data_IF_152332127584
#
_entry.id   IF_152332127584
#
_cell.length_a   1.000
_cell.length_b   1.000
_cell.length_c   1.000
_cell.angle_alpha   90.00
_cell.angle_beta   90.00
_cell.angle_gamma   90.00
#
_symmetry.space_group_name_H-M   'P 1'
#
loop_
_entity.id
_entity.type
_entity.pdbx_description
1 polymer ?
#
# COMPACT_ATOMS: atom_id res chain seq x y z
N UNK A 1 -41.36 -29.50 -14.71
CA UNK A 1 -40.35 -29.08 -14.38
C UNK A 1 -39.93 -27.94 -14.03
N UNK A 2 -38.78 -27.42 -13.65
CA UNK A 2 -38.48 -26.75 -13.30
C UNK A 2 -38.30 -25.97 -14.65
N UNK A 3 -38.64 -24.01 -15.14
CA UNK A 3 -38.69 -23.66 -16.28
C UNK A 3 -36.91 -22.82 -15.94
N UNK A 4 -36.49 -22.69 -16.69
CA UNK A 4 -34.84 -22.33 -16.99
C UNK A 4 -35.27 -20.42 -16.46
N UNK A 5 -34.15 -19.70 -16.16
CA UNK A 5 -34.78 -18.35 -15.55
C UNK A 5 -34.66 -17.39 -16.91
N UNK A 6 -34.11 -18.06 -17.62
CA UNK A 6 -33.61 -17.23 -19.41
C UNK A 6 -34.68 -17.59 -20.33
N UNK A 7 -35.82 -18.13 -20.13
CA UNK A 7 -37.11 -18.59 -20.92
C UNK A 7 -38.12 -17.93 -20.66
N UNK A 8 -39.04 -16.79 -21.10
CA UNK A 8 -40.20 -16.41 -20.54
C UNK A 8 -41.46 -17.07 -20.86
N UNK A 9 -42.48 -16.86 -19.67
CA UNK A 9 -43.98 -17.71 -19.76
C UNK A 9 -43.99 -17.76 -21.01
N UNK A 10 -44.44 -16.28 -21.99
CA UNK A 10 -45.15 -16.18 -23.25
C UNK A 10 -44.26 -17.28 -24.37
N UNK A 11 -42.98 -17.62 -24.46
CA UNK A 11 -42.22 -18.14 -25.57
C UNK A 11 -42.38 -19.53 -25.02
N UNK A 12 -42.64 -20.05 -24.01
CA UNK A 12 -43.02 -21.47 -24.10
C UNK A 12 -44.45 -21.50 -23.97
N UNK A 13 -45.56 -20.87 -23.55
CA UNK A 13 -47.02 -21.22 -24.32
C UNK A 13 -47.06 -20.94 -26.16
N UNK A 14 -45.71 -19.97 -26.46
CA UNK A 14 -45.65 -20.21 -27.60
C UNK A 14 -44.88 -21.45 -28.56
N UNK A 15 -44.23 -22.05 -27.69
CA UNK A 15 -43.32 -23.24 -28.16
C UNK A 15 -44.55 -24.48 -27.70
N UNK A 16 -45.42 -24.42 -27.19
CA UNK A 16 -46.42 -25.56 -26.77
C UNK A 16 -47.27 -25.35 -28.23
N UNK A 17 -47.49 -24.79 -29.25
CA UNK A 17 -48.21 -24.61 -30.10
C UNK A 17 -47.56 -24.61 -31.37
N UNK A 18 -46.48 -25.38 -31.34
CA UNK A 18 -45.66 -25.37 -32.38
C UNK A 18 -45.22 -26.97 -33.02
N UNK A 19 -44.81 -27.56 -34.20
CA UNK A 19 -44.43 -28.88 -33.74
C UNK A 19 -42.94 -29.11 -33.39
N UNK A 20 -42.98 -30.15 -32.94
CA UNK A 20 -41.92 -30.20 -32.31
C UNK A 20 -40.14 -29.74 -32.32
N UNK A 21 -40.03 -29.70 -34.18
CA UNK A 21 -38.86 -29.65 -34.57
C UNK A 21 -38.84 -27.96 -34.49
N UNK A 22 -39.86 -27.28 -34.78
CA UNK A 22 -40.05 -25.46 -34.61
C UNK A 22 -39.98 -25.50 -33.49
N UNK A 23 -40.18 -25.94 -32.60
CA UNK A 23 -40.17 -25.78 -30.95
C UNK A 23 -38.66 -25.66 -30.55
N UNK A 24 -38.00 -26.73 -30.86
CA UNK A 24 -36.31 -27.32 -30.73
C UNK A 24 -35.66 -25.94 -31.32
N UNK A 25 -36.21 -25.48 -32.63
CA UNK A 25 -34.80 -24.37 -33.10
C UNK A 25 -35.08 -23.15 -32.87
N UNK A 26 -36.34 -23.03 -32.37
CA UNK A 26 -36.65 -21.86 -31.96
C UNK A 26 -36.14 -21.80 -30.32
N UNK A 27 -36.24 -22.54 -29.47
CA UNK A 27 -35.43 -23.15 -28.02
C UNK A 27 -33.99 -22.62 -28.15
N UNK A 28 -33.66 -22.89 -29.40
CA UNK A 28 -31.93 -22.93 -29.99
C UNK A 28 -31.80 -21.50 -29.76
N UNK A 29 -32.38 -20.87 -30.70
CA UNK A 29 -32.25 -19.49 -30.96
C UNK A 29 -32.78 -18.64 -30.03
N UNK A 30 -33.50 -18.82 -28.82
CA UNK A 30 -33.55 -17.91 -28.23
C UNK A 30 -32.69 -18.34 -26.64
N UNK A 31 -32.06 -19.26 -26.38
CA UNK A 31 -30.80 -19.48 -25.91
C UNK A 31 -29.29 -18.62 -26.18
N UNK A 32 -29.49 -18.83 -27.48
CA UNK A 32 -28.34 -18.23 -28.25
C UNK A 32 -28.75 -16.50 -28.16
N UNK A 33 -29.54 -15.99 -27.75
CA UNK A 33 -29.51 -14.61 -28.18
C UNK A 33 -29.45 -14.36 -26.50
N UNK A 34 -30.15 -15.44 -25.96
CA UNK A 34 -29.86 -14.61 -24.11
C UNK A 34 -28.40 -15.09 -24.24
N UNK A 35 -27.14 -16.07 -24.51
CA UNK A 35 -26.25 -15.86 -24.51
C UNK A 35 -25.45 -14.31 -25.05
N UNK A 36 -25.64 -14.66 -26.31
CA UNK A 36 -25.27 -13.07 -27.16
C UNK A 36 -25.63 -11.85 -26.19
N UNK A 37 -26.42 -11.93 -25.75
CA UNK A 37 -26.81 -10.35 -24.64
C UNK A 37 -26.16 -10.62 -23.53
N UNK A 38 -25.78 -11.43 -22.94
CA UNK A 38 -24.98 -11.79 -21.96
C UNK A 38 -23.44 -12.02 -21.86
N UNK A 39 -23.11 -11.99 -23.36
CA UNK A 39 -21.57 -11.55 -23.66
C UNK A 39 -22.01 -10.33 -23.66
N UNK A 40 -22.67 -9.44 -24.24
CA UNK A 40 -22.78 -8.17 -24.64
C UNK A 40 -22.49 -7.29 -23.38
N UNK A 41 -23.37 -8.22 -22.75
CA UNK A 41 -23.79 -6.84 -20.83
C UNK A 41 -22.33 -7.15 -20.38
N UNK A 42 -21.62 -8.04 -20.50
CA UNK A 42 -19.95 -8.54 -19.99
C UNK A 42 -19.19 -7.49 -20.54
N UNK A 43 -19.19 -7.28 -22.03
CA UNK A 43 -17.89 -6.43 -22.69
C UNK A 43 -18.46 -4.91 -21.84
N UNK A 44 -19.71 -4.63 -22.00
CA UNK A 44 -20.25 -3.36 -21.71
C UNK A 44 -20.04 -2.98 -20.44
N UNK A 45 -20.09 -3.90 -19.58
CA UNK A 45 -19.89 -3.75 -17.85
C UNK A 45 -19.02 -4.40 -17.26
N UNK A 46 -17.80 -4.18 -17.93
CA UNK A 46 -16.78 -4.92 -17.27
C UNK A 46 -16.36 -4.78 -15.25
N UNK A 47 -16.31 -3.42 -15.20
CA UNK A 47 -16.17 -2.90 -13.60
C UNK A 47 -17.67 -3.38 -12.73
N UNK A 48 -18.53 -3.39 -13.05
CA UNK A 48 -19.78 -4.04 -12.92
C UNK A 48 -19.64 -5.91 -12.18
N UNK A 49 -19.41 -6.32 -13.26
CA UNK A 49 -18.69 -7.85 -12.90
C UNK A 49 -17.95 -7.90 -12.04
N UNK A 50 -16.93 -7.09 -12.18
CA UNK A 50 -15.51 -7.39 -11.32
C UNK A 50 -15.57 -6.99 -9.82
N UNK A 51 -17.26 -5.83 -9.23
CA UNK A 51 -16.99 -5.79 -8.43
C UNK A 51 -17.95 -6.50 -7.90
N UNK A 52 -19.06 -6.94 -8.85
CA UNK A 52 -19.94 -8.20 -8.12
C UNK A 52 -19.22 -9.70 -8.04
N UNK A 53 -18.01 -10.05 -8.85
CA UNK A 53 -17.16 -11.17 -8.17
C UNK A 53 -16.20 -10.62 -7.21
N UNK A 54 -15.62 -9.86 -7.04
CA UNK A 54 -14.57 -9.61 -5.82
C UNK A 54 -15.70 -9.35 -4.35
N UNK A 55 -17.47 -8.91 -4.55
CA UNK A 55 -18.35 -9.42 -3.06
C UNK A 55 -17.81 -10.51 -2.93
N UNK A 56 -18.25 -11.44 -4.17
CA UNK A 56 -18.83 -12.87 -4.15
C UNK A 56 -17.68 -13.48 -3.57
N UNK A 57 -16.90 -13.39 -4.10
CA UNK A 57 -14.93 -14.35 -3.93
C UNK A 57 -15.27 -13.97 -2.29
N UNK A 58 -15.36 -12.77 -1.90
CA UNK A 58 -15.07 -12.36 -0.46
C UNK A 58 -16.35 -12.66 0.29
N UNK A 59 -17.41 -13.12 0.04
CA UNK A 59 -18.28 -13.73 1.18
C UNK A 59 -18.57 -14.98 1.24
N UNK A 60 -17.91 -15.80 -0.08
CA UNK A 60 -17.60 -17.21 -0.40
C UNK A 60 -16.51 -17.86 -0.42
N UNK A 61 -15.68 -17.25 0.19
CA UNK A 61 -14.13 -17.65 0.35
C UNK A 61 -13.82 -18.73 0.30
N UNK A 62 -14.34 -19.41 1.48
CA UNK A 62 -14.44 -21.42 1.89
C UNK A 62 -14.98 -21.81 1.11
N UNK A 63 -16.04 -21.90 0.61
CA UNK A 63 -16.64 -23.08 -1.14
C UNK A 63 -15.70 -22.49 -2.02
N UNK A 64 -15.33 -21.06 -2.49
CA UNK A 64 -13.95 -20.97 -3.41
C UNK A 64 -12.85 -22.14 -3.14
N UNK A 65 -12.14 -22.10 -2.04
CA UNK A 65 -11.06 -22.73 -1.57
C UNK A 65 -11.47 -24.33 -1.93
N UNK A 66 -12.62 -24.54 -1.42
CA UNK A 66 -13.10 -25.95 -1.22
C UNK A 66 -12.87 -26.58 -2.80
N UNK A 67 -13.73 -25.69 -3.95
CA UNK A 67 -14.05 -26.06 -5.03
C UNK A 67 -12.69 -26.02 -5.94
N UNK A 68 -11.49 -25.03 -5.82
CA UNK A 68 -10.16 -24.85 -6.17
C UNK A 68 -9.67 -26.37 -5.89
N UNK A 69 -9.49 -26.66 -4.66
CA UNK A 69 -9.16 -27.32 -4.07
C UNK A 69 -9.42 -28.83 -4.52
N UNK A 70 -10.58 -28.97 -5.07
CA UNK A 70 -11.48 -30.17 -5.41
C UNK A 70 -11.25 -30.18 -7.23
N UNK A 71 -11.37 -28.81 -7.79
CA UNK A 71 -10.71 -29.36 -9.20
C UNK A 71 -8.99 -29.24 -9.26
N UNK A 72 -8.38 -29.02 -7.92
CA UNK A 72 -6.69 -29.35 -8.52
C UNK A 72 -6.40 -30.56 -8.27
N UNK A 73 -6.93 -31.48 -7.51
CA UNK A 73 -7.29 -32.76 -7.41
C UNK A 73 -7.30 -33.45 -8.45
N UNK A 74 -8.90 -33.25 -9.20
CA UNK A 74 -9.09 -33.94 -9.97
C UNK A 74 -7.78 -33.87 -11.39
N UNK A 75 -7.52 -32.31 -11.46
CA UNK A 75 -6.16 -32.29 -12.39
C UNK A 75 -4.90 -32.98 -12.03
N UNK A 76 -4.63 -33.67 -11.41
CA UNK A 76 -4.07 -34.36 -10.82
C UNK A 76 -3.74 -35.59 -11.16
N UNK A 77 -5.07 -36.25 -11.26
CA UNK A 77 -5.23 -37.19 -11.84
C UNK A 77 -5.28 -37.46 -12.89
N UNK A 78 -5.65 -35.99 -14.03
CA UNK A 78 -5.03 -36.10 -15.37
C UNK A 78 -3.58 -35.84 -15.83
N UNK A 79 -2.75 -36.81 -16.02
CA UNK A 79 -1.09 -36.76 -16.18
C UNK A 79 -0.65 -35.46 -16.77
N UNK A 80 -1.46 -35.73 -18.12
CA UNK A 80 -1.42 -34.92 -19.02
C UNK A 80 -1.32 -33.39 -18.87
N UNK A 81 -2.25 -32.73 -18.80
CA UNK A 81 -2.97 -31.67 -18.27
C UNK A 81 -2.70 -31.18 -17.15
N UNK A 82 -2.31 -32.25 -15.72
CA UNK A 82 -1.09 -31.34 -15.02
C UNK A 82 0.20 -31.17 -15.53
N UNK A 83 0.54 -31.73 -16.71
CA UNK A 83 1.93 -31.56 -17.02
C UNK A 83 2.33 -30.59 -17.29
N UNK A 84 1.90 -30.64 -18.30
CA UNK A 84 0.84 -29.07 -19.48
C UNK A 84 0.71 -28.12 -18.45
N UNK A 85 0.16 -27.84 -17.44
CA UNK A 85 0.28 -26.92 -16.70
C UNK A 85 1.74 -26.79 -15.40
N UNK A 86 2.20 -27.44 -15.28
CA UNK A 86 3.70 -27.31 -14.60
C UNK A 86 4.41 -26.49 -15.97
N UNK A 87 4.60 -26.98 -16.90
CA UNK A 87 5.21 -26.55 -18.29
C UNK A 87 5.04 -25.05 -18.15
N UNK A 88 3.77 -24.53 -18.51
CA UNK A 88 3.50 -23.38 -18.56
C UNK A 88 3.54 -22.28 -17.25
N UNK A 89 3.81 -23.19 -15.97
CA UNK A 89 3.87 -22.49 -14.84
C UNK A 89 5.51 -22.20 -14.65
N UNK A 90 6.44 -23.19 -15.45
CA UNK A 90 7.69 -22.95 -15.92
C UNK A 90 8.37 -22.22 -16.46
N UNK A 91 7.51 -21.77 -17.44
CA UNK A 91 7.83 -20.64 -18.82
C UNK A 91 7.33 -19.72 -18.34
N UNK A 92 5.86 -19.61 -17.26
CA UNK A 92 5.28 -18.24 -16.79
C UNK A 92 6.72 -17.67 -15.64
N UNK A 93 7.42 -18.43 -14.77
CA UNK A 93 8.26 -18.28 -14.35
C UNK A 93 9.61 -17.92 -15.36
N UNK A 94 10.23 -18.76 -16.01
CA UNK A 94 11.01 -18.23 -16.96
C UNK A 94 11.05 -16.89 -17.84
N UNK A 95 9.66 -16.51 -18.20
CA UNK A 95 9.40 -15.24 -18.95
C UNK A 95 9.15 -14.31 -17.90
N UNK A 96 9.19 -14.71 -16.73
CA UNK A 96 9.00 -13.30 -15.50
C UNK A 96 9.99 -12.04 -15.63
N UNK A 97 10.22 -10.97 -16.25
CA UNK A 97 11.00 -10.12 -16.55
C UNK A 97 11.74 -10.23 -15.15
N UNK A 98 13.12 -9.65 -15.42
CA UNK A 98 14.31 -10.09 -14.48
C UNK A 98 14.51 -8.79 -13.50
N UNK A 99 13.46 -7.38 -13.75
CA UNK A 99 13.05 -7.06 -12.60
C UNK A 99 12.55 -7.17 -11.58
N UNK A 100 11.60 -8.74 -11.90
CA UNK A 100 11.09 -9.24 -10.95
C UNK A 100 11.92 -10.42 -9.90
N UNK A 101 13.14 -10.59 -10.43
CA UNK A 101 14.12 -11.26 -9.57
C UNK A 101 15.17 -10.91 -9.56
N UNK A 102 15.48 -9.87 -9.03
CA UNK A 102 16.88 -8.89 -8.53
C UNK A 102 17.11 -9.89 -7.53
N UNK A 103 17.80 -10.69 -6.88
CA UNK A 103 18.10 -11.13 -5.47
C UNK A 103 18.89 -10.39 -4.52
N UNK A 104 19.46 -9.29 -4.92
CA UNK A 104 20.50 -8.40 -4.35
C UNK A 104 19.05 -6.96 -3.92
N UNK A 105 18.62 -6.68 -4.54
CA UNK A 105 17.85 -5.89 -4.46
C UNK A 105 16.60 -6.19 -3.52
N UNK A 106 16.31 -7.14 -3.74
CA UNK A 106 14.95 -7.95 -2.67
C UNK A 106 15.63 -8.27 -1.21
N UNK A 107 16.95 -8.85 -1.16
CA UNK A 107 17.45 -8.87 -0.22
C UNK A 107 17.74 -7.86 0.97
N UNK A 108 18.19 -6.58 0.15
CA UNK A 108 18.19 -5.55 0.95
C UNK A 108 16.95 -5.15 1.07
N UNK A 109 15.89 -4.93 -0.06
CA UNK A 109 14.73 -4.21 0.83
C UNK A 109 14.07 -5.52 1.88
N UNK A 110 14.30 -6.34 2.18
CA UNK A 110 13.74 -7.18 3.40
C UNK A 110 14.82 -7.06 4.86
N UNK A 111 16.11 -6.78 4.08
CA UNK A 111 17.33 -6.28 5.57
C UNK A 111 16.60 -4.77 5.70
N UNK A 112 16.33 -3.82 4.82
CA UNK A 112 15.92 -2.45 5.87
C UNK A 112 14.65 -2.83 6.65
N UNK A 113 13.87 -3.74 5.64
CA UNK A 113 12.22 -3.68 6.48
C UNK A 113 12.72 -4.48 7.79
N UNK A 114 13.82 -5.75 7.62
CA UNK A 114 13.81 -6.20 9.16
C UNK A 114 14.53 -5.24 10.16
N UNK A 115 15.13 -4.55 9.94
CA UNK A 115 16.15 -3.19 10.96
C UNK A 115 14.50 -2.18 11.03
N UNK A 116 13.44 -2.32 10.22
CA UNK A 116 12.85 -0.91 10.40
C UNK A 116 11.96 -1.78 11.47
N UNK A 117 11.66 -3.11 11.61
CA UNK A 117 11.05 -3.98 12.22
C UNK A 117 11.92 -4.27 14.11
N UNK A 118 12.73 -4.02 13.98
CA UNK A 118 13.49 -3.72 15.15
C UNK A 118 13.52 -2.89 15.41
N UNK A 119 13.63 -1.56 15.00
CA UNK A 119 13.10 -0.19 15.36
C UNK A 119 12.34 0.00 16.46
N UNK A 120 11.01 -0.38 15.25
CA UNK A 120 9.78 -0.48 15.90
C UNK A 120 9.02 -1.19 17.32
N UNK A 121 9.73 -2.54 16.71
CA UNK A 121 9.60 -3.58 18.16
C UNK A 121 10.35 -3.27 19.53
N UNK A 122 11.62 -2.10 19.12
CA UNK A 122 12.29 -1.74 20.59
C UNK A 122 11.76 -0.76 21.21
N UNK A 123 11.01 0.76 19.84
CA UNK A 123 10.32 1.34 20.55
C UNK A 123 9.19 1.56 21.21
N UNK A 124 8.63 -0.01 20.70
CA UNK A 124 6.62 -0.46 21.23
C UNK A 124 6.96 -1.28 22.66
N UNK A 125 8.59 -1.98 23.04
CA UNK A 125 7.95 -3.20 23.76
C UNK A 125 9.42 -2.81 24.79
N UNK A 126 10.44 -1.63 24.50
CA UNK A 126 11.30 -1.67 24.88
C UNK A 126 11.66 -0.28 24.78
N UNK A 127 11.12 1.16 25.23
CA UNK A 127 11.73 2.27 25.05
C UNK A 127 12.97 2.84 25.47
N UNK A 128 12.65 2.55 26.85
CA UNK A 128 13.39 2.60 27.66
C UNK A 128 14.93 2.23 27.19
N UNK A 129 15.00 1.06 26.10
CA UNK A 129 16.89 0.86 25.71
C UNK A 129 16.76 1.49 25.01
N UNK A 130 15.63 1.88 24.04
CA UNK A 130 15.71 2.36 22.91
C UNK A 130 16.04 4.39 23.11
N UNK A 131 15.48 4.55 24.47
CA UNK A 131 15.95 6.19 24.43
C UNK A 131 17.70 5.99 24.85
N UNK A 132 18.20 5.24 26.00
CA UNK A 132 19.46 5.12 25.96
C UNK A 132 20.88 4.70 24.98
N UNK A 133 20.09 3.78 23.77
CA UNK A 133 21.09 3.86 22.62
C UNK A 133 20.60 5.37 21.80
N UNK A 134 20.01 5.79 21.58
CA UNK A 134 19.55 7.42 21.14
C UNK A 134 20.61 8.25 22.18
N UNK A 135 20.54 8.49 23.37
CA UNK A 135 20.85 9.01 24.23
C UNK A 135 22.48 9.42 24.20
N UNK A 136 23.22 8.18 23.87
CA UNK A 136 24.34 7.94 23.52
C UNK A 136 24.82 8.38 22.25
N UNK A 137 24.23 8.74 21.03
CA UNK A 137 24.56 9.26 20.30
C UNK A 137 24.68 10.66 19.89
N UNK A 138 23.77 11.25 20.72
CA UNK A 138 23.73 12.40 21.01
C UNK A 138 24.72 13.73 21.47
N UNK A 139 24.75 14.40 20.66
CA UNK A 139 26.10 15.59 21.28
C UNK A 139 25.83 16.20 22.79
N UNK A 140 27.30 16.58 23.20
CA UNK A 140 27.30 16.63 24.85
C UNK A 140 26.27 17.98 25.20
N UNK A 141 26.66 18.70 24.01
CA UNK A 141 26.38 20.20 24.34
C UNK A 141 25.31 20.29 24.15
N UNK A 142 24.25 19.69 23.82
CA UNK A 142 22.92 20.12 23.57
C UNK A 142 22.40 20.23 25.09
N UNK A 143 21.37 21.43 25.21
CA UNK A 143 21.22 21.02 26.62
C UNK A 143 19.93 20.20 26.66
N UNK A 144 19.52 19.76 27.98
CA UNK A 144 18.65 18.97 28.70
C UNK A 144 17.41 18.33 27.86
N UNK A 145 16.73 19.92 27.40
CA UNK A 145 15.51 19.79 26.88
C UNK A 145 15.75 19.85 25.21
N UNK A 146 16.29 19.75 24.86
CA UNK A 146 16.58 19.60 23.66
C UNK A 146 16.74 18.45 23.20
N UNK A 147 18.01 17.80 24.21
CA UNK A 147 17.93 16.14 23.92
C UNK A 147 17.12 15.18 24.09
N UNK A 148 15.69 16.05 25.17
CA UNK A 148 14.66 15.07 25.43
C UNK A 148 13.31 15.66 23.84
N UNK A 149 14.01 16.20 23.21
CA UNK A 149 12.59 16.68 22.06
C UNK A 149 13.33 16.28 20.96
N UNK A 150 14.83 15.82 20.54
CA UNK A 150 15.58 14.55 19.61
C UNK A 150 15.46 13.30 19.70
N UNK A 151 15.18 13.21 21.11
CA UNK A 151 15.10 12.03 21.48
C UNK A 151 13.60 11.32 21.20
N UNK A 152 12.63 12.20 22.10
CA UNK A 152 10.92 11.39 21.16
C UNK A 152 10.69 11.79 19.86
N UNK A 153 11.62 12.84 18.76
CA UNK A 153 11.22 12.77 17.45
C UNK A 153 11.57 11.71 16.61
N UNK A 154 13.25 11.43 17.62
CA UNK A 154 13.72 9.81 16.90
C UNK A 154 12.73 8.74 17.14
N UNK A 155 12.23 8.65 18.32
CA UNK A 155 11.12 7.45 18.61
C UNK A 155 10.03 7.59 17.66
N UNK A 156 9.33 8.69 17.64
CA UNK A 156 8.16 9.14 16.75
C UNK A 156 7.98 8.69 15.38
N UNK A 157 9.37 8.71 14.75
CA UNK A 157 9.95 8.19 13.46
C UNK A 157 9.90 6.45 13.50
N UNK A 158 10.87 6.21 14.47
CA UNK A 158 10.76 4.49 14.65
C UNK A 158 9.27 3.95 14.74
N UNK A 159 8.49 4.39 15.77
CA UNK A 159 6.98 4.31 15.49
C UNK A 159 6.43 4.15 14.12
N UNK A 160 6.61 4.96 13.20
CA UNK A 160 6.35 4.64 11.86
C UNK A 160 7.10 4.29 11.05
N UNK A 161 8.09 3.04 11.64
CA UNK A 161 8.46 2.61 10.75
C UNK A 161 9.75 3.42 9.80
N UNK A 162 10.09 4.46 9.91
CA UNK A 162 10.78 5.13 8.87
C UNK A 162 12.40 5.22 9.09
N UNK A 163 12.88 4.66 10.32
CA UNK A 163 14.52 4.65 10.33
C UNK A 163 14.12 3.01 10.88
N UNK A 164 16.17 2.84 10.27
CA UNK A 164 16.35 1.67 10.23
C UNK A 164 17.58 1.57 11.64
N UNK A 165 17.63 0.28 12.19
CA UNK A 165 18.24 0.45 13.67
C UNK A 165 19.88 0.77 13.26
N UNK A 166 20.26 0.24 12.25
CA UNK A 166 21.88 0.24 11.65
C UNK A 166 21.83 1.48 11.41
N UNK A 167 21.04 2.74 10.40
CA UNK A 167 21.24 4.48 10.40
C UNK A 167 20.41 5.23 11.56
N UNK A 168 20.48 4.13 12.69
CA UNK A 168 20.21 5.17 14.02
C UNK A 168 20.82 6.43 14.10
N UNK A 169 21.78 6.82 14.38
CA UNK A 169 23.43 7.53 14.28
C UNK A 169 22.87 8.52 13.18
N UNK A 170 22.08 8.59 11.56
CA UNK A 170 22.60 8.86 10.79
C UNK A 170 20.71 9.82 11.19
N UNK A 171 20.20 9.11 11.52
CA UNK A 171 19.13 9.59 11.98
C UNK A 171 19.21 10.72 13.23
N UNK A 172 19.64 10.36 14.19
CA UNK A 172 19.61 11.20 15.33
C UNK A 172 20.64 12.40 14.90
N UNK A 173 21.63 12.11 13.91
CA UNK A 173 22.47 13.20 13.21
C UNK A 173 21.73 14.50 12.50
N UNK A 174 20.38 13.64 11.73
CA UNK A 174 19.64 14.61 11.02
C UNK A 174 18.31 15.52 12.03
N UNK A 175 18.21 14.97 13.08
CA UNK A 175 16.90 15.20 13.83
C UNK A 175 17.96 16.18 15.06
N UNK A 176 19.27 16.28 14.80
CA UNK A 176 19.94 17.51 15.87
C UNK A 176 20.24 18.62 14.42
N UNK A 177 20.47 18.50 13.50
CA UNK A 177 20.38 19.48 12.38
C UNK A 177 19.26 20.44 12.20
N UNK A 178 18.01 19.71 12.46
CA UNK A 178 16.78 19.69 11.92
C UNK A 178 16.65 20.81 13.36
N UNK A 179 16.52 20.21 14.39
CA UNK A 179 16.62 21.08 15.79
C UNK A 179 17.41 22.41 15.36
N UNK A 180 18.24 22.55 15.09
CA UNK A 180 19.41 23.48 15.26
C UNK A 180 18.87 24.64 14.03
N UNK A 181 18.61 23.93 13.09
CA UNK A 181 18.11 24.67 12.02
C UNK A 181 16.45 25.89 12.46
N UNK A 182 15.64 25.20 13.53
CA UNK A 182 14.23 25.65 13.61
C UNK A 182 15.05 27.00 14.60
N UNK A 183 16.25 26.87 15.46
CA UNK A 183 16.64 27.71 16.90
C UNK A 183 17.56 28.46 15.82
N UNK A 184 18.23 28.68 14.74
CA UNK A 184 19.31 29.46 14.55
C UNK A 184 18.34 30.37 13.52
N UNK A 185 16.75 30.31 13.49
CA UNK A 185 15.97 31.40 13.55
C UNK A 185 15.84 32.39 14.26
N UNK A 186 16.29 32.07 16.26
CA UNK A 186 15.71 33.09 17.23
C UNK A 186 17.48 33.40 17.14
N UNK A 187 18.58 33.63 16.50
CA UNK A 187 19.65 34.24 16.87
C UNK A 187 19.49 35.74 17.40
N UNK A 188 19.60 35.79 18.70
CA UNK A 188 19.63 37.23 19.49
C UNK A 188 20.80 37.96 18.80
N UNK A 189 19.98 38.91 17.67
CA UNK A 189 20.40 39.79 17.13
C UNK A 189 20.52 41.26 17.95
N UNK A 190 21.44 41.91 18.81
CA UNK A 190 21.58 42.93 19.57
C UNK A 190 20.58 43.78 18.29
N UNK A 191 20.00 44.93 19.37
CA UNK A 191 19.15 45.74 18.49
C UNK A 191 20.29 46.82 17.97
N UNK A 192 22.02 47.08 18.53
CA UNK A 192 22.69 47.91 18.20
C UNK A 192 23.39 47.19 17.26
N UNK A 193 22.97 46.28 16.80
CA UNK A 193 23.87 45.33 15.40
C UNK A 193 23.95 45.74 13.84
N UNK A 194 24.62 46.47 13.08
CA UNK A 194 24.39 47.14 12.55
C UNK A 194 23.78 46.57 11.15
N UNK A 195 23.01 46.48 10.23
CA UNK A 195 22.07 45.78 9.46
C UNK A 195 22.95 45.86 8.37
N UNK A 196 23.55 44.09 7.63
CA UNK A 196 24.14 44.67 6.44
C UNK A 196 23.64 45.11 4.89
N UNK A 197 24.73 45.96 4.48
CA UNK A 197 24.11 46.29 3.36
C UNK A 197 23.85 47.73 3.68
N UNK A 198 23.83 48.86 4.77
CA UNK A 198 23.26 49.97 5.11
C UNK A 198 24.22 50.80 5.90
N UNK A 199 25.00 52.29 5.90
CA UNK A 199 25.53 52.64 6.28
C UNK A 199 25.65 53.19 7.71
N UNK A 200 25.74 51.94 8.51
CA UNK A 200 25.84 52.23 9.95
C UNK A 200 24.21 51.75 10.90
N UNK A 201 23.07 52.02 9.90
CA UNK A 201 22.00 51.86 10.45
C UNK A 201 21.83 50.77 11.82
N UNK A 202 21.68 50.83 12.61
CA UNK A 202 21.10 49.72 13.70
C UNK A 202 20.22 49.15 12.96
N UNK A 203 19.40 48.50 14.73
CA UNK A 203 17.71 47.90 14.15
C UNK A 203 17.17 48.88 15.14
N UNK A 204 17.91 49.19 16.34
CA UNK A 204 17.56 50.25 17.13
C UNK A 204 17.10 51.19 16.21
N UNK A 205 17.37 52.32 15.30
CA UNK A 205 16.60 53.19 14.98
C UNK A 205 15.48 53.04 13.73
N UNK A 206 15.20 51.32 13.58
CA UNK A 206 13.89 50.96 12.84
C UNK A 206 13.26 51.01 14.03
N UNK A 207 13.20 51.23 15.37
CA UNK A 207 11.93 51.10 16.22
C UNK A 207 11.93 52.51 16.22
N UNK A 208 10.43 52.23 16.10
CA UNK A 208 9.67 53.56 16.40
C UNK A 208 9.72 54.07 17.53
N UNK A 209 9.68 55.47 17.91
CA UNK A 209 10.20 56.10 19.30
C UNK A 209 8.69 56.29 19.96
N UNK A 210 7.56 56.45 19.04
CA UNK A 210 6.17 56.77 19.08
C UNK A 210 4.86 55.59 19.66
N UNK A 211 5.91 54.32 19.48
CA UNK A 211 4.85 53.23 19.93
C UNK A 211 5.03 52.53 21.19
N UNK A 212 4.21 52.71 22.19
CA UNK A 212 4.80 52.00 23.64
C UNK A 212 4.58 50.54 23.38
N UNK A 213 5.73 50.46 23.05
CA UNK A 213 5.98 48.57 23.40
C UNK A 213 5.91 48.08 24.70
N UNK A 214 4.65 47.54 24.93
CA UNK A 214 4.40 46.55 26.39
C UNK A 214 4.80 45.00 26.05
#
# INVERSE_FOLDING_TARGET
MKRPRWLRKSDIARMEGMAPEDAMTELTRLHDDHKAKARDYRLTNPEKIAAYRSRYNKRHKKRIAAKDKARFQALKLDVERYARRRELERLRDKNRPERARDPIKRNERERRYRQRCKTLNMARNKPLELRKAIQSLLPGYLPPHARMDVIGAVIADALDRKIEFRKLPEAVKSHVSAYNHQFDYFKTISIDAPIAGTDGLTRADLLDSEVMHF
#
